data_IF_407491416521
#
_entry.id   IF_407491416521
#
_cell.length_a   1.000
_cell.length_b   1.000
_cell.length_c   1.000
_cell.angle_alpha   90.00
_cell.angle_beta   90.00
_cell.angle_gamma   90.00
#
_symmetry.space_group_name_H-M   'P 1'
#
loop_
_entity.id
_entity.type
_entity.pdbx_description
1 polymer ?
#
# COMPACT_ATOMS: atom_id res chain seq x y z
N UNK A 1 -11.97 7.88 -7.19
CA UNK A 1 -11.22 8.13 -6.18
C UNK A 1 -11.37 9.62 -6.08
N UNK A 2 -10.58 9.94 -4.41
CA UNK A 2 -11.23 11.41 -4.13
C UNK A 2 -12.79 10.70 -3.86
N UNK A 3 -12.91 12.57 -3.60
CA UNK A 3 -14.26 12.62 -3.22
C UNK A 3 -15.80 11.37 -3.92
N UNK A 4 -15.33 11.34 -5.30
CA UNK A 4 -15.98 9.92 -5.93
C UNK A 4 -15.94 8.91 -5.02
N UNK A 5 -14.51 8.15 -4.26
CA UNK A 5 -14.54 7.37 -3.42
C UNK A 5 -15.42 7.24 -2.25
N UNK A 6 -15.37 8.61 -2.01
CA UNK A 6 -16.41 9.13 -0.53
C UNK A 6 -17.39 9.23 -0.43
N UNK A 7 -17.82 8.88 -1.64
CA UNK A 7 -19.11 9.24 -1.72
C UNK A 7 -19.78 7.64 -1.79
N UNK A 8 -19.12 6.82 -2.37
CA UNK A 8 -19.30 5.18 -2.28
C UNK A 8 -19.80 5.02 -0.61
N UNK A 9 -18.18 5.34 0.39
CA UNK A 9 -18.76 5.24 1.40
C UNK A 9 -20.55 4.12 2.42
N UNK A 10 -21.33 4.62 2.15
CA UNK A 10 -22.41 4.31 2.45
C UNK A 10 -22.61 3.10 2.12
N UNK A 11 -22.42 2.94 0.88
CA UNK A 11 -22.49 1.43 -0.27
C UNK A 11 -21.33 0.32 0.35
N UNK A 12 -20.08 0.78 0.62
CA UNK A 12 -18.95 0.31 0.59
C UNK A 12 -19.28 -0.73 2.14
N UNK A 13 -19.82 0.25 3.16
CA UNK A 13 -20.73 -0.47 4.55
C UNK A 13 -22.01 -1.52 4.26
N UNK A 14 -22.27 -1.42 3.51
CA UNK A 14 -23.73 -1.89 2.85
C UNK A 14 -22.95 -3.63 2.32
N UNK A 15 -22.35 -3.38 1.39
CA UNK A 15 -21.26 -3.92 0.91
C UNK A 15 -20.69 -5.02 1.53
N UNK A 16 -20.11 -4.64 2.66
CA UNK A 16 -19.12 -5.16 3.72
C UNK A 16 -19.97 -6.11 4.60
N UNK A 17 -21.31 -5.59 5.03
CA UNK A 17 -21.93 -5.74 5.86
C UNK A 17 -23.07 -7.01 5.11
N UNK A 18 -23.36 -6.80 4.16
CA UNK A 18 -23.52 -8.49 3.61
C UNK A 18 -22.55 -9.41 3.03
N UNK A 19 -21.56 -9.15 3.54
CA UNK A 19 -20.36 -10.18 3.31
C UNK A 19 -20.57 -10.29 1.45
N UNK A 20 -20.51 -9.32 0.58
CA UNK A 20 -20.58 -9.68 -0.47
C UNK A 20 -18.75 -9.21 -1.20
N UNK A 21 -18.36 -10.42 -1.98
CA UNK A 21 -17.21 -10.56 -2.94
C UNK A 21 -17.47 -9.27 -3.70
N UNK A 22 -16.29 -8.41 -3.47
CA UNK A 22 -16.54 -6.81 -4.22
C UNK A 22 -15.12 -6.43 -4.64
N UNK A 23 -14.71 -5.70 -5.63
CA UNK A 23 -12.94 -5.65 -5.50
C UNK A 23 -13.38 -4.31 -6.04
N UNK A 24 -12.61 -2.81 -4.97
CA UNK A 24 -12.53 -1.53 -6.03
C UNK A 24 -11.02 -1.75 -5.95
N UNK A 25 -10.84 -1.65 -7.37
CA UNK A 25 -9.19 -0.51 -7.80
C UNK A 25 -9.36 0.38 -7.82
N UNK A 26 -8.10 1.20 -6.87
CA UNK A 26 -8.20 2.45 -6.63
C UNK A 26 -6.71 3.03 -7.02
N UNK A 27 -6.69 4.20 -8.02
CA UNK A 27 -5.47 4.40 -8.00
C UNK A 27 -6.08 6.03 -6.88
N UNK A 28 -5.27 6.04 -5.51
CA UNK A 28 -5.76 6.52 -4.65
C UNK A 28 -5.14 7.99 -4.45
N UNK A 29 -5.68 9.28 -4.17
CA UNK A 29 -6.00 10.32 -4.25
C UNK A 29 -6.38 11.38 -3.14
N UNK A 30 -5.68 12.57 -3.19
CA UNK A 30 -5.68 13.53 -2.41
C UNK A 30 -7.32 13.76 -2.18
N UNK A 31 -7.98 14.49 -1.00
CA UNK A 31 -9.27 14.72 -0.87
C UNK A 31 -9.15 15.91 -0.50
N UNK A 32 -10.14 16.93 -1.31
CA UNK A 32 -10.27 18.09 -0.96
C UNK A 32 -10.62 18.56 0.48
N UNK A 33 -9.58 19.77 0.94
CA UNK A 33 -9.93 20.26 2.28
C UNK A 33 -9.78 21.83 2.04
N UNK A 34 -8.76 22.68 2.12
CA UNK A 34 -8.58 23.88 2.57
C UNK A 34 -8.34 24.23 0.99
N UNK A 35 -8.18 23.85 -0.08
CA UNK A 35 -7.75 23.73 -1.63
C UNK A 35 -8.08 22.80 -2.61
N UNK A 36 -8.74 22.72 -3.77
CA UNK A 36 -9.00 21.24 -4.39
C UNK A 36 -7.46 21.04 -4.86
N UNK A 37 -7.43 19.55 -4.66
CA UNK A 37 -6.07 19.21 -5.05
C UNK A 37 -6.25 17.95 -6.11
N UNK A 38 -5.86 17.75 -6.92
CA UNK A 38 -5.77 16.65 -7.78
C UNK A 38 -5.08 15.77 -7.74
N UNK A 39 -3.78 15.62 -7.21
CA UNK A 39 -2.86 14.95 -6.91
C UNK A 39 -3.12 13.46 -6.38
N UNK A 40 -2.00 13.16 -5.96
CA UNK A 40 -1.98 11.78 -4.87
C UNK A 40 -1.58 11.51 -3.90
N UNK A 41 -2.30 11.21 -2.85
CA UNK A 41 -1.97 10.76 -1.67
C UNK A 41 -3.13 9.79 -1.34
N UNK A 42 -2.99 9.06 -0.33
CA UNK A 42 -4.00 8.10 0.53
C UNK A 42 -4.80 8.50 1.19
N UNK A 43 -4.95 9.70 1.16
CA UNK A 43 -6.79 10.35 1.82
C UNK A 43 -7.49 9.63 1.90
N UNK A 44 -8.30 9.46 0.42
CA UNK A 44 -9.08 9.04 0.19
C UNK A 44 -9.34 7.17 0.42
N UNK A 45 -8.29 6.49 0.60
CA UNK A 45 -8.33 5.26 0.97
C UNK A 45 -8.58 5.10 2.21
N UNK A 46 -7.70 6.11 2.59
CA UNK A 46 -7.53 5.98 4.55
C UNK A 46 -8.78 6.50 4.82
N UNK A 47 -9.55 7.20 4.58
CA UNK A 47 -11.36 7.50 4.91
C UNK A 47 -12.16 6.15 4.87
N UNK A 48 -11.99 5.22 3.85
CA UNK A 48 -12.40 4.01 3.98
C UNK A 48 -11.99 3.19 4.47
N UNK A 49 -10.88 3.06 5.40
CA UNK A 49 -10.16 1.89 6.03
C UNK A 49 -11.41 1.20 7.37
N UNK A 50 -12.22 1.93 7.80
CA UNK A 50 -13.32 1.45 8.58
C UNK A 50 -14.79 0.92 8.37
N UNK A 51 -14.53 1.04 6.51
CA UNK A 51 -15.84 0.56 6.29
C UNK A 51 -16.05 -1.02 5.80
N UNK A 52 -14.90 -1.88 6.06
CA UNK A 52 -15.28 -3.37 6.40
C UNK A 52 -14.49 -3.98 5.17
N UNK A 53 -14.26 -3.06 4.38
CA UNK A 53 -13.17 -3.46 2.94
C UNK A 53 -11.32 -3.88 3.68
N UNK A 54 -11.74 -5.14 3.05
CA UNK A 54 -10.03 -5.19 3.27
C UNK A 54 -9.23 -4.75 2.32
N UNK A 55 -7.97 -4.07 2.71
CA UNK A 55 -7.22 -3.35 1.98
C UNK A 55 -5.80 -3.65 1.35
N UNK A 56 -5.64 -3.97 -0.10
CA UNK A 56 -4.19 -4.09 -0.07
C UNK A 56 -3.75 -2.99 -1.12
N UNK A 57 -2.60 -3.07 -0.92
CA UNK A 57 -1.66 -1.76 -1.47
C UNK A 57 -0.64 -2.29 -2.22
N UNK A 58 -0.25 -2.00 -3.30
CA UNK A 58 0.54 -2.39 -4.62
C UNK A 58 1.82 -1.01 -4.68
N UNK A 59 3.10 -1.51 -4.33
CA UNK A 59 4.39 -0.04 -4.33
C UNK A 59 4.56 0.29 -6.45
N UNK A 60 4.37 -0.82 -7.38
CA UNK A 60 4.67 -0.90 -8.54
C UNK A 60 3.59 -1.26 -9.71
N UNK A 61 4.08 -0.88 -11.07
CA UNK A 61 2.90 -1.69 -11.96
C UNK A 61 2.90 -3.22 -11.70
N UNK A 62 3.91 -3.79 -11.81
CA UNK A 62 4.07 -4.93 -11.81
C UNK A 62 3.32 -5.72 -10.29
N UNK A 63 3.48 -5.25 -9.64
CA UNK A 63 2.89 -5.56 -7.92
C UNK A 63 1.15 -5.30 -8.44
N UNK A 64 0.78 -4.24 -9.26
CA UNK A 64 -0.85 -3.94 -9.66
C UNK A 64 -1.06 -5.42 -10.54
N UNK A 65 -0.24 -5.65 -11.21
CA UNK A 65 -0.96 -7.10 -12.55
C UNK A 65 -0.85 -8.47 -11.49
N UNK A 66 0.33 -8.69 -10.49
CA UNK A 66 0.43 -9.72 -10.27
C UNK A 66 -0.44 -9.67 -8.57
N UNK A 67 -0.90 -8.83 -7.74
CA UNK A 67 -1.56 -8.71 -6.53
C UNK A 67 -3.29 -8.52 -6.97
N UNK A 68 -3.62 -8.01 -7.94
CA UNK A 68 -5.09 -7.68 -8.56
C UNK A 68 -5.65 -9.00 -8.37
N UNK A 69 -5.23 -10.14 -9.13
CA UNK A 69 -5.74 -11.18 -8.70
C UNK A 69 -5.81 -11.71 -7.30
N UNK A 70 -5.21 -11.63 -6.38
CA UNK A 70 -5.09 -11.78 -4.56
C UNK A 70 -6.58 -11.16 -4.06
N UNK A 71 -6.66 -9.95 -4.39
CA UNK A 71 -7.66 -9.22 -4.17
C UNK A 71 -8.93 -10.11 -4.35
N UNK A 72 -9.19 -10.47 -5.49
CA UNK A 72 -10.41 -10.45 -6.57
C UNK A 72 -10.80 -12.54 -6.07
N UNK A 73 -9.91 -13.09 -5.86
CA UNK A 73 -9.56 -14.61 -5.22
C UNK A 73 -9.75 -14.62 -3.78
N UNK A 74 -9.30 -13.65 -2.55
CA UNK A 74 -9.53 -13.72 -1.71
C UNK A 74 -10.90 -13.18 -1.08
N UNK A 75 -11.53 -12.36 -1.97
CA UNK A 75 -12.71 -11.55 -1.67
C UNK A 75 -13.81 -12.62 -2.25
N UNK A 76 -13.73 -13.31 -3.21
CA UNK A 76 -14.60 -14.73 -3.06
C UNK A 76 -14.71 -15.21 -2.28
N UNK A 77 -13.56 -16.00 -1.83
CA UNK A 77 -13.15 -17.33 -1.13
C UNK A 77 -13.54 -16.55 0.86
N UNK A 78 -13.02 -15.50 0.84
CA UNK A 78 -13.58 -14.68 1.88
C UNK A 78 -14.72 -14.05 2.17
N UNK A 79 -15.35 -14.00 1.65
CA UNK A 79 -16.40 -13.04 1.48
C UNK A 79 -16.60 -11.64 1.70
N UNK A 80 -15.41 -11.41 2.11
CA UNK A 80 -14.83 -9.95 2.09
C UNK A 80 -14.55 -9.09 0.98
N UNK A 81 -14.99 -7.87 1.11
CA UNK A 81 -14.56 -6.68 -0.24
C UNK A 81 -13.02 -6.30 0.03
N UNK A 82 -12.75 -6.04 -1.28
CA UNK A 82 -11.79 -5.43 -0.95
C UNK A 82 -11.36 -3.80 -1.77
N UNK A 83 -10.67 -2.98 -1.25
CA UNK A 83 -9.79 -1.89 -1.65
C UNK A 83 -8.43 -2.64 -2.20
N UNK A 84 -8.53 -2.69 -3.58
CA UNK A 84 -7.18 -3.07 -3.98
C UNK A 84 -6.57 -1.79 -4.42
N UNK A 85 -5.68 -0.69 -4.30
CA UNK A 85 -5.06 0.43 -4.14
C UNK A 85 -3.70 0.45 -4.54
N UNK A 86 -3.58 1.72 -5.08
CA UNK A 86 -1.85 2.13 -5.50
C UNK A 86 -2.00 3.69 -5.73
N UNK A 87 -0.42 3.81 -5.63
CA UNK A 87 -0.19 5.73 -5.39
C UNK A 87 -0.90 6.19 -7.04
N UNK A 88 -1.99 7.09 -6.78
CA UNK A 88 -2.36 7.95 -7.75
C UNK A 88 -1.06 8.94 -8.04
N UNK A 89 -1.17 9.40 -9.93
CA UNK A 89 -0.16 10.22 -10.02
C UNK A 89 1.32 9.77 -10.13
N UNK A 90 1.62 8.63 -9.25
CA UNK A 90 2.84 8.03 -9.06
C UNK A 90 2.43 6.89 -9.64
N UNK A 91 2.10 5.30 -9.39
CA UNK A 91 2.57 4.34 -9.86
C UNK A 91 1.64 4.48 -11.61
N UNK A 92 0.45 4.98 -11.01
CA UNK A 92 -0.88 5.17 -12.24
C UNK A 92 -0.38 6.25 -13.32
N UNK A 93 0.84 6.79 -13.54
CA UNK A 93 1.28 7.84 -14.53
C UNK A 93 2.22 7.31 -15.40
N UNK A 94 2.92 6.08 -14.76
CA UNK A 94 3.76 5.18 -14.77
C UNK A 94 3.36 4.13 -16.04
N UNK A 95 4.87 4.25 -17.06
CA UNK A 95 4.74 3.06 -18.12
C UNK A 95 5.48 1.93 -18.04
N UNK A 96 5.82 0.93 -17.38
CA UNK A 96 6.58 -0.25 -17.34
C UNK A 96 6.43 -1.28 -18.11
N UNK A 97 7.46 -2.37 -18.70
CA UNK A 97 7.38 -3.14 -19.03
C UNK A 97 7.44 -4.24 -17.99
N UNK A 98 5.91 -4.62 -17.88
CA UNK A 98 5.58 -6.25 -17.01
C UNK A 98 5.72 -7.41 -17.25
N UNK A 99 5.79 -8.46 -16.97
CA UNK A 99 5.42 -9.92 -17.24
C UNK A 99 3.87 -10.04 -16.56
N UNK A 100 3.21 -10.34 -17.59
CA UNK A 100 1.83 -10.99 -17.75
C UNK A 100 1.91 -12.21 -17.00
N UNK A 101 0.80 -12.61 -16.41
CA UNK A 101 0.50 -13.98 -15.89
C UNK A 101 -0.23 -14.97 -16.65
N UNK A 102 0.36 -15.95 -17.06
CA UNK A 102 -0.56 -16.88 -17.36
C UNK A 102 -2.39 -16.88 -17.11
N UNK A 103 -3.13 -16.56 -18.34
CA UNK A 103 -4.13 -16.56 -18.34
C UNK A 103 -4.93 -18.31 -18.10
N UNK A 104 -4.28 -19.04 -18.16
CA UNK A 104 -5.13 -20.70 -17.77
C UNK A 104 -4.55 -20.86 -15.98
N UNK A 105 -3.30 -20.79 -15.62
CA UNK A 105 -2.77 -20.66 -14.25
C UNK A 105 -3.84 -20.01 -13.53
N UNK A 106 -3.98 -18.30 -13.94
CA UNK A 106 -4.94 -17.80 -12.88
C UNK A 106 -6.60 -18.28 -13.18
N UNK A 107 -6.89 -18.72 -14.11
CA UNK A 107 -8.26 -19.32 -13.96
C UNK A 107 -8.70 -20.71 -12.60
N UNK A 108 -7.07 -21.74 -13.33
CA UNK A 108 -6.84 -22.85 -12.77
C UNK A 108 -7.33 -22.77 -10.73
N UNK A 109 -6.41 -21.40 -9.91
CA UNK A 109 -6.76 -20.46 -9.00
C UNK A 109 -8.36 -20.37 -8.65
N UNK A 110 -8.81 -20.41 -9.75
CA UNK A 110 -10.44 -19.87 -9.11
C UNK A 110 -11.02 -21.45 -8.44
N UNK A 111 -11.82 -21.15 -7.08
CA UNK A 111 -12.31 -21.72 -6.71
C UNK A 111 -13.68 -21.33 -7.08
N UNK A 112 -14.04 -22.60 -7.80
CA UNK A 112 -15.79 -22.51 -8.48
C UNK A 112 -16.51 -22.77 -7.46
N UNK A 113 -16.40 -23.44 -6.49
CA UNK A 113 -17.50 -23.86 -5.70
C UNK A 113 -17.86 -22.72 -4.62
N UNK A 114 -17.26 -21.72 -3.98
CA UNK A 114 -17.20 -20.52 -3.65
C UNK A 114 -17.42 -19.77 -4.47
N UNK A 115 -17.93 -19.57 -6.09
CA UNK A 115 -18.22 -18.98 -7.25
C UNK A 115 -19.61 -19.46 -7.42
N UNK A 116 -20.07 -20.66 -7.14
CA UNK A 116 -21.37 -21.17 -7.41
C UNK A 116 -21.82 -20.71 -6.00
N UNK A 117 -21.13 -20.83 -4.80
CA UNK A 117 -22.17 -20.35 -3.47
C UNK A 117 -22.20 -19.22 -3.24
N UNK A 118 -20.94 -17.92 -4.00
CA UNK A 118 -21.71 -16.98 -4.42
C UNK A 118 -22.96 -16.61 -5.21
N UNK A 119 -23.09 -17.09 -6.14
CA UNK A 119 -24.22 -16.92 -7.36
C UNK A 119 -25.48 -17.36 -6.56
N UNK A 120 -25.40 -18.44 -5.92
CA UNK A 120 -26.77 -19.07 -5.30
C UNK A 120 -27.39 -17.95 -4.01
N UNK A 121 -26.55 -17.06 -3.63
CA UNK A 121 -26.96 -16.26 -2.85
C UNK A 121 -27.45 -14.69 -3.40
N UNK A 122 -27.91 -14.91 -4.87
CA UNK A 122 -28.12 -14.04 -5.39
C UNK A 122 -29.78 -13.82 -4.91
N UNK A 123 -30.69 -12.87 -5.44
CA UNK A 123 -31.93 -12.84 -5.11
C UNK A 123 -32.59 -13.30 -5.92
N UNK A 124 -33.37 -13.90 -5.80
CA UNK A 124 -34.30 -14.83 -6.60
C UNK A 124 -35.80 -14.86 -6.35
N UNK A 125 -36.85 -14.69 -7.53
CA UNK A 125 -37.90 -14.20 -6.71
C UNK A 125 -38.59 -15.93 -6.73
N UNK A 126 -38.17 -17.28 -7.58
CA UNK A 126 -38.61 -18.43 -7.05
C UNK A 126 -38.10 -18.81 -5.60
N UNK A 127 -36.60 -18.34 -5.10
CA UNK A 127 -36.37 -18.15 -3.59
C UNK A 127 -36.50 -17.09 -2.72
N UNK A 128 -37.56 -16.50 -2.45
CA UNK A 128 -37.12 -15.21 -2.02
C UNK A 128 -36.88 -15.01 -0.75
N UNK A 129 -35.79 -14.45 0.23
CA UNK A 129 -34.80 -13.94 0.90
C UNK A 129 -35.17 -12.33 1.22
N UNK A 130 -35.26 -11.95 2.46
CA UNK A 130 -35.12 -10.75 2.57
C UNK A 130 -33.71 -10.55 3.55
N UNK A 131 -33.01 -9.11 2.52
CA UNK A 131 -31.79 -8.75 2.73
C UNK A 131 -31.77 -7.11 3.29
N UNK A 132 -31.04 -7.03 4.36
CA UNK A 132 -30.59 -5.47 4.63
C UNK A 132 -32.36 -4.65 5.36
N UNK A 133 -32.62 -5.33 6.24
CA UNK A 133 -33.60 -4.83 7.08
C UNK A 133 -33.40 -4.45 8.03
N UNK A 134 -34.21 -3.31 8.96
CA UNK A 134 -34.31 -2.93 9.84
C UNK A 134 -33.92 -3.72 10.92
N UNK A 135 -32.93 -3.94 11.74
CA UNK A 135 -32.49 -4.42 13.19
C UNK A 135 -33.14 -3.92 14.06
N UNK A 136 -33.30 -4.37 15.31
CA UNK A 136 -33.71 -3.73 16.38
C UNK A 136 -32.45 -3.64 17.25
N UNK A 137 -32.21 -3.31 18.47
CA UNK A 137 -30.74 -3.23 19.68
C UNK A 137 -30.93 -4.61 20.15
N UNK A 138 -32.14 -5.37 20.31
CA UNK A 138 -31.61 -6.28 20.66
C UNK A 138 -31.12 -7.79 20.05
N UNK A 139 -30.57 -7.33 18.40
CA UNK A 139 -30.26 -8.77 17.87
C UNK A 139 -28.60 -8.06 16.85
N UNK A 140 -29.46 -6.37 16.71
CA UNK A 140 -27.86 -5.73 15.59
C UNK A 140 -26.63 -6.27 16.45
N UNK A 141 -26.19 -5.50 17.45
CA UNK A 141 -24.83 -5.99 17.83
C UNK A 141 -24.29 -7.17 17.65
N UNK A 142 -25.15 -8.37 17.70
CA UNK A 142 -24.94 -9.55 17.92
C UNK A 142 -24.80 -10.19 16.02
N UNK A 143 -25.25 -9.79 15.49
CA UNK A 143 -25.31 -9.65 14.29
C UNK A 143 -23.66 -8.85 13.60
N UNK A 144 -23.46 -8.25 14.13
CA UNK A 144 -22.34 -7.22 13.88
C UNK A 144 -20.99 -7.84 14.20
N UNK A 145 -21.20 -8.42 15.37
CA UNK A 145 -19.96 -9.83 16.44
C UNK A 145 -20.15 -10.82 15.03
N UNK A 146 -21.08 -11.50 14.76
CA UNK A 146 -21.02 -12.48 13.90
C UNK A 146 -20.05 -12.79 12.25
N UNK A 147 -20.02 -11.28 12.16
CA UNK A 147 -19.08 -11.38 11.05
C UNK A 147 -17.56 -10.94 11.16
N UNK A 148 -17.04 -11.25 12.75
CA UNK A 148 -15.57 -11.46 13.23
C UNK A 148 -14.81 -12.40 12.32
N UNK A 149 -15.39 -13.79 12.18
CA UNK A 149 -14.64 -14.61 12.24
C UNK A 149 -13.71 -14.86 10.25
N UNK A 150 -15.02 -14.03 9.85
CA UNK A 150 -14.51 -13.73 8.37
C UNK A 150 -13.41 -12.64 8.41
N UNK A 151 -13.35 -11.80 8.76
CA UNK A 151 -12.31 -10.99 8.96
C UNK A 151 -11.18 -11.56 9.88
N UNK A 152 -11.19 -11.92 10.66
CA UNK A 152 -9.90 -13.15 11.47
C UNK A 152 -9.02 -14.05 10.40
N UNK A 153 -10.03 -14.86 9.11
CA UNK A 153 -9.79 -15.81 8.08
C UNK A 153 -8.66 -14.61 7.17
N UNK A 154 -9.14 -13.51 6.90
CA UNK A 154 -8.48 -12.82 5.77
C UNK A 154 -6.48 -13.09 5.57
N UNK A 155 -6.38 -12.74 6.60
CA UNK A 155 -4.98 -12.42 6.52
C UNK A 155 -4.36 -13.82 6.02
N UNK A 156 -4.54 -14.85 6.66
CA UNK A 156 -3.98 -16.28 6.32
C UNK A 156 -4.39 -16.85 5.02
N UNK A 157 -5.57 -16.57 4.46
CA UNK A 157 -6.26 -16.75 2.92
C UNK A 157 -5.19 -15.77 2.08
N UNK A 158 -4.71 -14.34 2.59
CA UNK A 158 -4.33 -13.49 1.41
C UNK A 158 -2.93 -14.34 1.51
N UNK A 159 -2.15 -14.30 2.03
CA UNK A 159 -0.76 -15.00 2.39
C UNK A 159 -0.74 -16.41 1.59
N UNK A 160 -1.78 -17.28 1.37
CA UNK A 160 -2.14 -18.43 0.73
C UNK A 160 -2.01 -18.04 -0.54
N UNK A 161 -3.00 -17.12 -0.69
CA UNK A 161 -3.01 -16.43 -2.18
C UNK A 161 -1.90 -16.13 -2.87
N UNK A 162 -1.48 -15.18 -2.25
CA UNK A 162 -0.17 -14.31 -2.35
C UNK A 162 0.94 -15.88 -3.04
N UNK A 163 0.74 -16.30 -1.52
CA UNK A 163 2.09 -17.08 -1.86
C UNK A 163 1.45 -18.42 -3.34
N UNK A 164 0.29 -18.84 -4.18
CA UNK A 164 0.42 -19.37 -5.27
C UNK A 164 0.70 -18.80 -6.19
N UNK A 165 0.36 -17.68 -6.04
CA UNK A 165 0.89 -16.57 -6.91
C UNK A 165 2.26 -16.32 -7.16
N UNK A 166 3.09 -16.37 -6.58
CA UNK A 166 4.25 -16.53 -5.97
C UNK A 166 5.17 -17.75 -7.09
N UNK A 167 4.46 -18.73 -6.52
CA UNK A 167 4.36 -20.13 -7.21
C UNK A 167 4.22 -19.36 -8.90
N UNK A 168 3.28 -19.26 -9.05
CA UNK A 168 3.00 -19.16 -10.73
C UNK A 168 4.11 -18.17 -11.43
N UNK A 169 4.19 -16.85 -10.83
CA UNK A 169 5.03 -15.69 -11.50
C UNK A 169 6.87 -15.61 -10.86
N UNK A 170 7.08 -16.83 -10.34
CA UNK A 170 8.25 -16.19 -9.51
C UNK A 170 8.90 -15.55 -8.30
N UNK A 171 7.91 -14.28 -8.35
CA UNK A 171 8.31 -13.34 -7.35
C UNK A 171 7.43 -13.46 -5.94
N UNK A 172 7.97 -12.95 -5.12
CA UNK A 172 7.72 -13.13 -3.99
C UNK A 172 6.74 -12.50 -3.76
N UNK A 173 5.83 -12.58 -2.95
CA UNK A 173 4.65 -11.76 -2.30
C UNK A 173 4.47 -12.41 -1.18
N UNK A 174 4.26 -11.44 -0.28
CA UNK A 174 3.46 -11.70 1.32
C UNK A 174 2.80 -10.42 1.82
N UNK A 175 1.56 -10.67 2.99
CA UNK A 175 1.22 -9.23 3.46
C UNK A 175 2.07 -8.42 4.18
N UNK A 176 3.35 -8.80 4.46
CA UNK A 176 4.16 -7.98 4.82
C UNK A 176 5.87 -8.04 4.16
N UNK A 177 6.71 -7.64 3.75
CA UNK A 177 8.00 -7.79 2.76
C UNK A 177 8.75 -7.01 3.20
N UNK A 178 9.77 -7.57 4.38
CA UNK A 178 11.20 -7.27 4.60
C UNK A 178 12.24 -6.86 3.60
N UNK A 179 12.85 -5.90 3.71
CA UNK A 179 13.76 -5.85 2.86
C UNK A 179 15.20 -4.56 3.16
N UNK A 180 16.52 -5.74 3.45
CA UNK A 180 17.58 -4.91 4.11
C UNK A 180 18.42 -5.56 4.65
N UNK A 181 19.37 -5.23 5.70
CA UNK A 181 20.09 -5.80 5.75
C UNK A 181 19.17 -7.01 7.56
N UNK A 182 19.74 -7.97 7.74
CA UNK A 182 19.15 -8.99 8.10
C UNK A 182 19.30 -9.13 10.04
N UNK A 183 20.14 -7.53 10.01
CA UNK A 183 20.78 -7.52 11.39
C UNK A 183 20.52 -5.83 11.63
N UNK A 184 19.58 -5.40 10.59
CA UNK A 184 19.44 -4.00 11.08
C UNK A 184 18.64 -3.69 12.20
N UNK A 185 19.06 -2.78 12.98
CA UNK A 185 18.82 -1.66 14.07
C UNK A 185 17.72 -0.64 13.63
N UNK A 186 17.36 -0.56 12.72
CA UNK A 186 16.39 1.01 11.79
C UNK A 186 15.82 0.20 10.83
N UNK A 187 14.69 0.54 11.13
CA UNK A 187 14.13 0.22 9.78
C UNK A 187 12.85 1.25 9.48
N UNK A 188 12.47 1.77 8.39
CA UNK A 188 11.05 2.44 7.50
C UNK A 188 9.89 1.31 8.11
N UNK A 189 9.03 1.82 8.07
CA UNK A 189 7.29 0.76 7.41
C UNK A 189 6.90 1.53 6.84
N UNK A 190 6.61 1.56 5.34
CA UNK A 190 5.87 2.05 4.51
C UNK A 190 4.89 1.19 3.79
N UNK A 191 4.13 2.10 2.97
CA UNK A 191 3.49 0.87 1.79
C UNK A 191 3.16 2.27 0.39
N UNK A 192 2.56 1.50 -0.74
CA UNK A 192 2.71 2.50 -2.00
C UNK A 192 4.29 2.57 -2.73
N UNK A 193 4.37 3.30 -3.51
CA UNK A 193 5.48 3.51 -4.54
C UNK A 193 6.76 4.15 -3.58
N UNK A 194 6.46 4.67 -2.61
CA UNK A 194 7.93 5.00 -1.94
C UNK A 194 8.78 4.15 -1.20
N UNK A 195 8.10 2.67 -1.13
CA UNK A 195 9.14 1.84 -0.71
C UNK A 195 10.02 1.01 -2.09
N UNK A 196 10.00 1.28 -3.16
CA UNK A 196 10.74 1.32 -3.99
C UNK A 196 12.23 2.71 -4.03
N UNK A 197 11.80 4.17 -3.66
CA UNK A 197 12.89 5.06 -3.15
C UNK A 197 13.58 4.12 -2.20
N UNK A 198 12.81 3.75 -0.86
CA UNK A 198 13.61 3.03 -0.01
C UNK A 198 14.32 2.30 -0.03
N UNK A 199 13.88 1.39 -0.58
CA UNK A 199 15.00 -0.41 -0.98
C UNK A 199 15.96 0.71 -1.63
N UNK A 200 16.20 1.44 -2.85
CA UNK A 200 17.06 1.62 -2.97
C UNK A 200 17.96 2.89 -2.16
N UNK A 201 17.57 3.30 -1.58
CA UNK A 201 18.30 4.28 -0.25
C UNK A 201 18.95 3.21 0.65
N UNK A 202 18.41 2.21 1.02
CA UNK A 202 18.61 0.61 1.59
C UNK A 202 19.80 0.49 1.32
N UNK A 203 20.14 0.05 -0.24
CA UNK A 203 21.24 -0.49 -0.82
C UNK A 203 22.33 0.09 -0.45
N UNK A 204 22.21 1.22 -0.86
CA UNK A 204 22.83 2.55 -0.79
C UNK A 204 23.76 2.77 0.78
N UNK A 205 23.28 2.99 1.70
CA UNK A 205 23.10 2.83 3.21
C UNK A 205 23.95 1.29 3.27
N UNK A 206 23.63 0.42 3.16
CA UNK A 206 24.18 -0.95 3.96
C UNK A 206 25.51 -1.00 2.64
N UNK A 207 25.91 -0.61 1.47
CA UNK A 207 27.11 -0.71 0.59
C UNK A 207 28.04 0.13 1.44
N UNK A 208 27.53 0.56 2.28
CA UNK A 208 28.73 1.93 3.31
C UNK A 208 28.27 1.46 4.74
N UNK A 209 27.91 0.02 5.05
CA UNK A 209 27.93 -0.68 6.44
C UNK A 209 27.04 -0.32 7.26
N UNK A 210 25.96 0.16 6.45
CA UNK A 210 24.84 0.52 7.63
C UNK A 210 23.81 -0.09 7.68
N UNK A 211 23.56 -0.74 9.18
CA UNK A 211 22.49 -1.60 9.44
C UNK A 211 21.09 -1.27 9.54
N UNK A 212 20.37 -1.05 8.16
CA UNK A 212 19.22 -0.66 7.72
C UNK A 212 18.17 -1.65 6.80
N UNK A 213 17.19 -1.17 6.82
CA UNK A 213 15.57 -1.89 6.42
C UNK A 213 14.87 -1.25 5.93
N UNK A 214 13.55 -1.76 5.32
CA UNK A 214 12.64 -1.27 5.14
C UNK A 214 11.22 -2.40 5.37
N UNK A 215 10.32 -2.19 5.49
CA UNK A 215 9.41 -3.21 5.88
C UNK A 215 8.09 -2.89 5.09
N UNK A 216 7.93 -3.18 4.01
CA UNK A 216 6.47 -3.39 2.72
C UNK A 216 5.14 -3.83 3.53
N UNK A 217 4.31 -2.90 3.30
CA UNK A 217 3.08 -3.28 3.98
C UNK A 217 2.17 -3.73 2.61
N UNK A 218 1.51 -4.75 2.28
CA UNK A 218 0.76 -4.53 1.40
C UNK A 218 -0.98 -5.21 1.89
N UNK A 219 -0.57 -6.11 2.74
CA UNK A 219 -2.16 -6.20 3.40
C UNK A 219 -2.54 -5.19 4.69
N UNK A 220 -3.36 -4.02 4.19
CA UNK A 220 -3.02 -2.53 5.48
C UNK A 220 -4.11 -3.30 5.95
N UNK A 221 -5.43 -3.68 5.56
CA UNK A 221 -6.81 -3.59 6.26
C UNK A 221 -6.94 -5.95 5.72
N UNK A 222 -7.04 -6.66 7.05
CA UNK A 222 -7.30 -6.49 8.23
C UNK A 222 -5.51 -5.99 8.67
N UNK A 223 -4.86 -5.36 9.85
CA UNK A 223 -3.75 -5.20 10.11
C UNK A 223 -2.92 -6.84 10.65
N UNK A 224 -2.47 -7.21 10.58
CA UNK A 224 -2.11 -8.62 10.83
C UNK A 224 -0.82 -8.73 11.42
N UNK A 225 -0.72 -8.44 12.86
CA UNK A 225 0.49 -8.26 13.74
C UNK A 225 1.28 -9.95 13.42
N UNK A 226 0.65 -11.14 13.08
CA UNK A 226 1.33 -12.38 13.19
C UNK A 226 2.48 -11.89 11.73
N UNK A 227 1.91 -11.58 10.60
CA UNK A 227 2.61 -11.15 9.31
C UNK A 227 4.01 -10.37 9.36
N UNK A 228 3.18 -9.15 10.42
CA UNK A 228 4.60 -8.20 10.92
C UNK A 228 5.44 -8.75 11.70
N UNK A 229 5.07 -9.37 12.62
CA UNK A 229 6.21 -9.99 13.39
C UNK A 229 6.99 -10.69 13.33
N UNK A 230 6.03 -11.69 12.07
CA UNK A 230 7.21 -12.74 11.36
C UNK A 230 8.52 -12.30 10.24
N UNK A 231 8.27 -10.92 10.29
CA UNK A 231 9.04 -10.32 9.08
C UNK A 231 10.20 -9.52 9.61
N UNK A 232 10.14 -9.32 11.03
CA UNK A 232 10.70 -8.34 11.72
C UNK A 232 12.46 -8.74 11.97
N UNK A 233 13.13 -8.06 11.77
CA UNK A 233 14.55 -8.32 12.47
C UNK A 233 14.46 -8.74 13.66
N UNK A 234 15.52 -9.43 14.34
CA UNK A 234 15.36 -9.29 15.73
C UNK A 234 16.51 -8.38 16.36
N UNK A 235 17.15 -7.79 15.42
CA UNK A 235 17.54 -6.86 15.90
C UNK A 235 17.38 -5.46 15.95
N UNK A 236 16.18 -5.00 15.51
CA UNK A 236 15.46 -3.96 15.56
C UNK A 236 15.55 -3.23 16.75
N UNK A 237 15.77 -2.30 17.08
CA UNK A 237 15.69 -0.88 17.86
C UNK A 237 14.89 0.42 17.45
N UNK A 238 15.02 0.65 16.44
CA UNK A 238 14.08 1.95 16.01
C UNK A 238 13.08 1.65 14.89
N UNK A 239 12.00 2.26 14.86
CA UNK A 239 11.39 2.25 13.09
C UNK A 239 10.64 3.39 13.27
N UNK A 240 10.88 4.08 12.10
CA UNK A 240 10.05 4.85 11.45
C UNK A 240 9.05 4.77 10.59
N UNK A 241 7.85 5.02 11.00
CA UNK A 241 6.67 4.83 10.30
C UNK A 241 6.18 5.65 9.10
N UNK A 242 6.12 5.34 7.90
CA UNK A 242 5.93 6.75 7.27
C UNK A 242 4.87 7.10 6.38
N UNK A 243 3.78 7.70 6.33
CA UNK A 243 2.62 7.75 6.31
C UNK A 243 2.25 8.69 4.93
N UNK A 244 1.51 8.55 3.83
CA UNK A 244 1.28 9.32 2.93
C UNK A 244 -0.76 10.35 3.17
N UNK A 245 -0.24 10.58 4.00
CA UNK A 245 -1.64 11.20 4.44
C UNK A 245 -1.16 11.83 5.75
N UNK A 246 -2.20 12.55 5.88
CA UNK A 246 -2.56 13.40 7.33
C UNK A 246 -4.01 13.18 7.67
N UNK A 247 -4.08 12.81 9.14
CA UNK A 247 -5.37 12.62 9.61
C UNK A 247 -5.54 14.16 10.45
N UNK A 248 -6.13 15.13 10.49
CA UNK A 248 -6.23 15.95 11.57
C UNK A 248 -6.96 16.03 12.71
N UNK A 249 -6.13 15.99 14.02
CA UNK A 249 -6.75 15.87 15.50
C UNK A 249 -6.31 14.33 15.91
N UNK A 250 -5.60 13.20 14.95
CA UNK A 250 -5.56 12.15 15.58
C UNK A 250 -3.91 12.32 16.17
N UNK A 251 -3.36 11.42 16.99
CA UNK A 251 -2.50 11.64 17.97
C UNK A 251 -1.18 10.94 17.29
N UNK A 252 -1.78 10.30 15.58
CA UNK A 252 -0.73 10.46 14.52
C UNK A 252 -1.41 9.39 13.16
N UNK A 253 -0.70 9.50 12.21
CA UNK A 253 -1.46 9.13 10.89
C UNK A 253 -1.42 7.69 10.86
N UNK A 254 -2.30 7.19 9.96
CA UNK A 254 -3.37 6.01 10.47
C UNK A 254 -2.33 4.43 10.44
N UNK A 255 -1.01 4.43 9.67
CA UNK A 255 -0.29 3.40 9.67
C UNK A 255 0.55 3.34 10.92
N UNK A 256 1.13 4.64 10.92
CA UNK A 256 1.84 4.79 12.63
C UNK A 256 1.00 4.33 13.68
N UNK A 257 -0.11 4.28 13.73
CA UNK A 257 -0.75 4.43 14.76
C UNK A 257 -1.30 2.74 15.05
N UNK A 258 -1.60 1.79 13.67
CA UNK A 258 -1.59 0.55 13.56
C UNK A 258 -0.44 -0.40 13.95
N UNK A 259 0.38 0.24 13.61
CA UNK A 259 2.25 -0.46 13.96
C UNK A 259 2.38 -0.01 15.29
N UNK A 260 1.79 1.82 15.89
CA UNK A 260 2.21 1.07 17.62
C UNK A 260 1.49 0.01 18.00
N UNK A 261 0.04 0.38 17.82
CA UNK A 261 -1.10 -0.73 18.42
C UNK A 261 -0.39 -2.67 18.24
N UNK A 262 0.41 -2.47 16.63
CA UNK A 262 0.56 -3.97 16.91
C UNK A 262 1.51 -4.45 17.71
N UNK A 263 2.62 -3.56 17.62
CA UNK A 263 3.34 -3.81 18.66
C UNK A 263 3.28 -3.41 20.42
N UNK A 264 2.20 -3.07 20.45
CA UNK A 264 1.27 -3.25 22.11
C UNK A 264 0.51 -4.12 22.41
N UNK A 265 0.37 -4.98 21.32
CA UNK A 265 -1.22 -6.24 21.06
C UNK A 265 -0.40 -7.50 21.33
N UNK A 266 0.87 -7.44 20.55
CA UNK A 266 1.69 -8.75 20.15
C UNK A 266 2.23 -9.76 21.22
N UNK A 267 1.63 -11.28 21.23
CA UNK A 267 1.81 -11.72 22.15
C UNK A 267 3.90 -12.02 22.62
N UNK A 268 4.34 -11.54 21.29
CA UNK A 268 6.01 -11.46 21.68
C UNK A 268 6.61 -11.07 20.47
N UNK A 269 7.71 -9.81 20.88
CA UNK A 269 8.12 -9.29 20.15
C UNK A 269 9.44 -10.14 19.80
N UNK A 270 9.87 -10.19 18.41
CA UNK A 270 11.35 -10.84 17.94
C UNK A 270 12.14 -9.93 18.13
N UNK A 271 12.43 -8.64 18.18
CA UNK A 271 13.37 -7.69 19.04
C UNK A 271 13.80 -8.11 20.15
N UNK A 272 12.65 -8.68 21.36
CA UNK A 272 12.65 -8.74 22.98
C UNK A 272 12.19 -7.34 23.64
N UNK A 273 12.55 -6.72 23.14
CA UNK A 273 11.61 -5.17 23.92
C UNK A 273 10.92 -4.44 22.72
N UNK A 274 10.73 -3.56 23.39
CA UNK A 274 9.45 -2.74 22.79
C UNK A 274 10.43 -1.61 21.99
N UNK A 275 10.48 -1.50 20.78
CA UNK A 275 11.49 -0.63 19.71
C UNK A 275 11.11 1.00 20.05
N UNK A 276 12.19 2.01 19.39
CA UNK A 276 11.50 3.30 19.71
C UNK A 276 10.96 3.28 18.25
N UNK A 277 9.05 3.94 18.10
CA UNK A 277 8.54 3.99 17.36
C UNK A 277 8.11 5.17 16.89
N UNK A 278 8.78 5.79 16.00
CA UNK A 278 8.43 7.30 15.31
C UNK A 278 7.34 7.46 13.78
N UNK A 279 6.77 8.22 13.73
CA UNK A 279 6.04 8.92 12.67
C UNK A 279 6.13 9.87 12.37
N UNK A 280 6.05 9.75 10.61
CA UNK A 280 6.38 10.80 9.60
C UNK A 280 5.68 10.84 8.29
N UNK A 281 5.31 12.06 7.74
CA UNK A 281 4.63 12.48 6.50
C UNK A 281 5.41 12.65 5.33
N UNK A 282 5.07 12.14 4.57
CA UNK A 282 6.03 12.56 3.10
C UNK A 282 4.64 12.94 1.82
N UNK A 283 5.11 13.31 0.40
CA UNK A 283 4.61 12.84 -0.24
C UNK A 283 3.28 13.04 -0.45
N UNK A 284 2.52 14.09 0.25
CA UNK A 284 1.66 14.13 -0.02
C UNK A 284 1.21 15.24 -1.06
N UNK A 285 -0.15 14.99 -1.63
CA UNK A 285 -0.16 15.68 -3.18
C UNK A 285 0.95 15.32 -4.35
N UNK A 286 1.23 14.15 -4.53
CA UNK A 286 2.33 14.35 -5.18
C UNK A 286 3.64 14.70 -5.31
N UNK A 287 3.80 16.02 -3.97
CA UNK A 287 5.09 16.02 -3.78
C UNK A 287 6.02 15.11 -3.75
N UNK A 288 7.39 15.30 -3.95
CA UNK A 288 8.32 14.64 -4.89
C UNK A 288 9.01 14.02 -3.51
N UNK A 289 9.56 12.84 -3.56
CA UNK A 289 9.81 11.88 -2.34
C UNK A 289 11.94 11.68 -3.09
N UNK A 290 12.68 11.93 -2.86
CA UNK A 290 13.54 11.98 -3.11
C UNK A 290 14.57 10.51 -2.19
N UNK A 291 15.49 10.41 -2.42
CA UNK A 291 16.27 9.29 -1.90
C UNK A 291 17.36 9.64 -0.69
N UNK A 292 17.49 11.45 -0.97
CA UNK A 292 18.19 12.32 0.00
C UNK A 292 17.34 12.33 0.76
N UNK A 293 15.50 12.94 0.79
CA UNK A 293 14.88 12.47 2.19
C UNK A 293 14.54 11.55 2.43
N UNK A 294 15.06 10.20 1.85
CA UNK A 294 15.34 8.81 2.59
C UNK A 294 16.26 9.03 3.13
N UNK A 295 17.29 9.49 3.19
CA UNK A 295 18.21 9.46 3.53
C UNK A 295 18.49 10.34 5.32
N UNK A 296 17.61 11.39 5.06
CA UNK A 296 17.12 12.55 6.21
C UNK A 296 15.91 11.50 7.30
N UNK A 297 15.39 10.62 7.03
CA UNK A 297 14.65 10.51 7.41
C UNK A 297 15.08 8.99 8.12
N UNK A 298 16.21 8.13 8.02
CA UNK A 298 17.40 7.54 8.21
C UNK A 298 17.66 7.88 9.45
N UNK A 299 18.81 9.52 9.20
CA UNK A 299 19.70 10.26 10.18
C UNK A 299 18.54 10.66 11.28
N UNK A 300 17.47 10.93 10.78
CA UNK A 300 16.91 11.22 12.29
C UNK A 300 16.22 10.21 13.38
N UNK A 301 16.16 9.00 12.44
CA UNK A 301 16.02 8.02 13.25
C UNK A 301 17.47 7.63 14.00
N UNK A 302 18.33 7.56 13.74
CA UNK A 302 19.98 7.79 14.50
C UNK A 302 19.76 8.76 15.58
N UNK A 303 18.96 9.63 15.89
CA UNK A 303 19.51 10.84 17.37
C UNK A 303 18.80 10.34 18.21
N UNK A 304 19.37 10.76 19.30
CA UNK A 304 19.14 10.42 20.86
C UNK A 304 18.07 10.50 20.88
N UNK A 305 16.85 12.24 20.17
CA UNK A 305 15.79 12.58 20.74
C UNK A 305 15.45 12.58 18.83
N UNK A 306 14.43 11.74 18.46
CA UNK A 306 14.55 11.52 16.82
C UNK A 306 12.68 12.62 17.45
N UNK A 307 13.15 13.21 15.98
CA UNK A 307 11.91 13.89 15.59
C UNK A 307 10.74 13.34 15.36
N UNK A 308 9.35 13.18 16.12
CA UNK A 308 8.64 12.20 16.12
C UNK A 308 7.15 13.14 14.90
N UNK A 309 6.02 12.75 14.26
CA UNK A 309 5.19 12.91 13.51
C UNK A 309 5.76 14.09 12.78
N UNK A 310 7.32 14.18 12.31
CA UNK A 310 7.70 15.08 11.00
C UNK A 310 7.44 14.98 9.61
N UNK A 311 7.49 15.93 9.02
CA UNK A 311 7.49 16.32 7.32
C UNK A 311 8.91 16.05 7.05
N UNK A 312 8.51 15.28 5.89
CA UNK A 312 9.95 15.25 4.82
C UNK A 312 9.19 16.18 3.23
N UNK A 313 10.31 16.46 3.02
CA UNK A 313 10.06 17.25 1.61
C UNK A 313 9.41 18.55 1.27
N UNK A 314 9.48 19.18 2.38
CA UNK A 314 8.45 20.50 2.26
C UNK A 314 9.51 20.88 3.42
N UNK A 315 9.21 22.73 3.29
CA UNK A 315 9.74 23.15 4.72
C UNK A 315 8.57 23.62 5.27
N UNK A 316 8.30 23.76 6.80
CA UNK A 316 7.42 23.99 7.93
C UNK A 316 7.67 24.85 8.27
N UNK A 317 7.65 25.92 8.35
CA UNK A 317 7.73 27.31 9.13
C UNK A 317 6.63 27.58 9.96
N UNK A 318 6.04 27.04 10.39
CA UNK A 318 4.71 26.94 10.73
C UNK A 318 4.78 26.63 12.39
N UNK A 319 5.23 24.66 12.14
CA UNK A 319 4.79 23.86 13.27
C UNK A 319 6.11 23.67 13.30
N UNK A 320 7.37 23.88 12.76
CA UNK A 320 8.80 23.23 12.90
C UNK A 320 8.87 21.67 12.89
N UNK A 321 8.19 20.66 12.02
CA UNK A 321 8.25 19.76 12.23
C UNK A 321 8.51 19.11 10.66
N UNK A 322 9.61 19.34 9.95
CA UNK A 322 10.25 19.34 9.20
C UNK A 322 11.40 18.94 9.21
N UNK A 323 12.20 17.75 8.48
CA UNK A 323 13.03 17.26 8.82
C UNK A 323 14.41 18.13 7.67
N UNK A 324 15.42 18.07 8.14
CA UNK A 324 16.40 19.22 7.10
C UNK A 324 16.95 17.86 6.03
N UNK A 325 16.97 18.48 4.62
CA UNK A 325 17.43 17.37 3.44
C UNK A 325 18.75 17.80 3.26
N UNK A 326 19.22 17.18 2.88
CA UNK A 326 20.99 17.49 2.39
C UNK A 326 20.70 17.05 1.10
N UNK A 327 22.19 17.07 0.20
CA UNK A 327 22.43 17.35 -1.34
C UNK A 327 21.44 16.25 -1.89
N UNK A 328 20.98 16.53 -3.21
CA UNK A 328 20.27 15.29 -3.61
C UNK A 328 21.44 14.56 -4.54
N UNK A 329 20.82 13.03 -3.78
CA UNK A 329 21.94 12.26 -4.24
C UNK A 329 21.05 11.08 -6.16
N UNK A 330 22.44 10.60 -6.92
CA UNK A 330 21.51 9.83 -7.93
C UNK A 330 21.78 8.40 -7.86
N UNK A 331 21.08 7.29 -6.92
CA UNK A 331 21.25 5.94 -7.47
C UNK A 331 21.21 5.82 -8.42
N UNK A 332 21.56 5.75 -9.54
CA UNK A 332 21.18 5.16 -10.98
C UNK A 332 22.18 4.53 -11.19
N UNK A 333 21.73 3.20 -11.73
CA UNK A 333 22.71 1.72 -11.57
C UNK A 333 23.66 1.98 -13.03
N UNK A 334 24.65 1.82 -12.86
CA UNK A 334 26.02 1.59 -14.07
C UNK A 334 24.40 1.15 -15.48
N UNK A 335 24.80 1.54 -16.53
CA UNK A 335 24.06 1.36 -17.39
C UNK A 335 22.68 1.82 -17.99
N UNK A 336 22.29 2.24 -16.75
CA UNK A 336 20.81 3.36 -17.00
C UNK A 336 20.96 4.35 -17.39
N UNK A 337 19.93 4.35 -18.44
CA UNK A 337 19.81 6.18 -19.54
C UNK A 337 18.85 6.11 -19.05
N UNK A 338 18.67 7.49 -18.89
CA UNK A 338 17.61 8.47 -18.01
C UNK A 338 17.67 9.80 -19.49
N UNK A 339 16.48 10.17 -19.26
CA UNK A 339 16.02 10.97 -19.95
C UNK A 339 14.96 12.05 -19.47
N UNK A 340 14.82 13.25 -19.75
CA UNK A 340 14.00 14.32 -19.44
C UNK A 340 13.12 14.82 -20.38
N UNK A 341 11.98 14.93 -20.46
CA UNK A 341 11.58 15.85 -21.70
C UNK A 341 10.66 16.73 -21.52
N UNK A 342 10.72 17.98 -21.71
CA UNK A 342 9.77 18.77 -21.60
C UNK A 342 9.15 19.23 -22.98
N UNK A 343 7.87 18.90 -22.47
CA UNK A 343 6.42 19.61 -23.28
C UNK A 343 5.63 21.16 -22.93
N UNK A 344 5.30 21.30 -24.23
CA UNK A 344 4.28 22.55 -23.58
C UNK A 344 2.93 22.24 -24.03
N UNK A 345 2.22 21.94 -23.12
CA UNK A 345 0.59 21.71 -23.13
C UNK A 345 0.73 20.58 -24.15
N UNK A 346 -0.30 20.53 -25.08
CA UNK A 346 -1.26 19.78 -26.09
C UNK A 346 0.01 19.79 -27.17
N UNK A 347 1.21 19.80 -27.32
CA UNK A 347 1.90 19.51 -28.21
C UNK A 347 2.29 18.08 -29.04
N UNK A 348 2.11 17.47 -28.06
CA UNK A 348 2.09 15.67 -28.61
C UNK A 348 3.53 15.37 -27.62
N UNK A 349 4.41 16.25 -26.95
CA UNK A 349 5.58 15.33 -26.31
C UNK A 349 4.98 13.70 -25.12
N UNK A 350 3.91 14.19 -25.19
CA UNK A 350 3.27 12.89 -23.91
C UNK A 350 3.11 11.91 -24.82
N UNK A 351 2.57 11.88 -26.00
CA UNK A 351 2.15 10.54 -26.80
C UNK A 351 3.55 10.37 -27.34
N UNK A 352 4.12 11.38 -28.22
CA UNK A 352 5.75 10.92 -28.52
C UNK A 352 6.94 9.86 -27.66
N UNK A 353 6.92 10.35 -26.61
CA UNK A 353 7.30 9.53 -25.24
C UNK A 353 6.83 8.29 -24.67
N UNK A 354 5.51 7.95 -24.92
CA UNK A 354 4.75 7.03 -24.93
C UNK A 354 5.07 6.23 -25.33
N UNK A 355 5.24 6.39 -27.18
CA UNK A 355 5.34 5.57 -27.87
C UNK A 355 6.64 4.78 -28.34
N UNK A 356 7.61 6.17 -27.51
CA UNK A 356 9.52 5.85 -27.65
C UNK A 356 9.26 4.27 -26.42
N UNK A 357 8.98 4.25 -25.23
CA UNK A 357 9.10 3.52 -24.29
C UNK A 357 8.56 1.95 -24.69
N UNK A 358 7.23 2.62 -25.19
CA UNK A 358 6.76 0.89 -25.82
C UNK A 358 7.77 0.74 -27.27
N UNK A 359 8.12 1.29 -27.55
CA UNK A 359 9.16 0.87 -28.61
C UNK A 359 10.34 0.16 -28.21
N UNK A 360 10.64 0.93 -27.14
CA UNK A 360 12.10 0.40 -26.98
C UNK A 360 11.72 -0.93 -25.89
N UNK A 361 10.65 -0.88 -25.41
CA UNK A 361 10.20 -2.12 -24.33
C UNK A 361 9.89 -3.14 -25.32
N UNK A 362 9.46 -3.32 -26.48
CA UNK A 362 8.55 -3.91 -27.20
C UNK A 362 9.73 -4.38 -28.19
N UNK A 363 10.70 -3.82 -28.70
CA UNK A 363 11.89 -4.50 -29.77
C UNK A 363 13.19 -4.78 -29.10
N UNK A 364 13.15 -4.66 -27.97
CA UNK A 364 14.35 -4.88 -27.18
C UNK A 364 14.36 -6.01 -25.87
N UNK A 365 15.41 -6.67 -25.07
CA UNK A 365 15.47 -7.18 -23.90
C UNK A 365 15.60 -6.05 -23.05
N UNK A 366 15.91 -5.17 -23.14
CA UNK A 366 16.14 -4.22 -21.76
C UNK A 366 14.82 -3.69 -20.79
N UNK A 367 14.92 -3.55 -19.65
CA UNK A 367 13.93 -2.85 -18.78
C UNK A 367 13.82 -1.26 -19.07
N UNK A 368 12.29 -0.84 -19.44
CA UNK A 368 11.78 0.57 -19.36
C UNK A 368 11.28 1.10 -18.75
N UNK A 369 11.14 2.08 -18.03
CA UNK A 369 10.31 2.61 -17.67
C UNK A 369 10.23 4.24 -18.18
N UNK A 370 8.73 5.03 -17.68
CA UNK A 370 8.43 6.51 -18.31
C UNK A 370 8.01 6.67 -16.42
N UNK A 371 7.93 7.92 -16.23
CA UNK A 371 6.32 8.48 -15.86
C UNK A 371 5.87 9.71 -16.20
N UNK A 372 5.05 10.15 -15.67
CA UNK A 372 4.32 11.42 -16.69
C UNK A 372 3.85 12.89 -15.38
N UNK A 373 4.23 13.35 -15.95
CA UNK A 373 3.74 14.77 -15.23
C UNK A 373 3.15 15.85 -16.17
N UNK A 374 1.71 16.31 -15.46
CA UNK A 374 1.03 17.50 -16.35
C UNK A 374 1.12 18.55 -15.23
#
# INVERSE_FOLDING_TARGET
ASQGLLLMIPNMYKIAGELLPCVFHVSARTVSTHALNIFGDHSDVMACRQTGFAMLCEGNVQEVMDLSPVAHLAALEGKVPFINFFDGFRTSHEIQKIELIDEAALTAMLDRDALKAFRARALNPEHPVTRGTAQNPDIYFQTREAANKFYEAVPDMVAETMARISEITGRSYKPFVYYGDPEAEHIIVAMGSVTETIKETVDYLRAKGEKVGVITVHLYRPFAVKYLMEVLPASVKRICVLDRTKEPGANGDPLYLDVVEAFATAKSLPCGQMPLIIGGRYGLSSKDTTPAQMLAVFENLKLNEPKNQFTVGITDDVTFRSLPVGEEISLAKPGTFEALFFGLGADGTVGANKNSIKIIGGTTNKYCQAYFSY
#
